data_IF_543200353042
#
_entry.id   IF_543200353042
#
_cell.length_a   1.000
_cell.length_b   1.000
_cell.length_c   1.000
_cell.angle_alpha   90.00
_cell.angle_beta   90.00
_cell.angle_gamma   90.00
#
_symmetry.space_group_name_H-M   'P 1'
#
loop_
_entity.id
_entity.type
_entity.pdbx_description
1 polymer ?
#
# COMPACT_ATOMS: atom_id res chain seq x y z
N UNK A 1 21.14 7.30 -15.57
CA UNK A 1 20.60 8.26 -14.92
C UNK A 1 19.22 8.79 -15.28
N UNK A 2 18.39 7.91 -14.75
CA UNK A 2 16.65 8.76 -14.95
C UNK A 2 16.29 8.99 -16.33
N UNK A 3 15.92 7.77 -17.39
CA UNK A 3 14.80 7.38 -18.00
C UNK A 3 13.34 7.56 -17.75
N UNK A 4 13.09 7.57 -16.43
CA UNK A 4 11.91 7.25 -15.32
C UNK A 4 11.10 8.34 -15.68
N UNK A 5 11.19 9.46 -16.45
CA UNK A 5 10.04 10.65 -16.37
C UNK A 5 10.36 10.91 -17.52
N UNK A 6 10.24 10.55 -18.74
CA UNK A 6 9.86 10.92 -20.34
C UNK A 6 9.21 9.36 -21.24
N UNK A 7 7.81 9.29 -20.94
CA UNK A 7 7.56 8.63 -21.78
C UNK A 7 6.14 7.98 -21.63
N UNK A 8 5.06 8.93 -22.46
CA UNK A 8 3.52 8.88 -23.09
C UNK A 8 3.81 7.45 -23.35
N UNK A 9 3.25 6.54 -22.97
CA UNK A 9 2.79 5.15 -23.44
C UNK A 9 0.94 4.92 -23.48
N UNK A 10 0.78 5.60 -24.48
CA UNK A 10 -0.25 5.21 -25.21
C UNK A 10 0.19 4.20 -25.61
N UNK A 11 -0.92 2.80 -25.37
CA UNK A 11 -1.47 2.00 -25.99
C UNK A 11 -1.83 0.65 -25.00
N UNK A 12 -3.35 0.75 -24.65
CA UNK A 12 -4.37 -0.34 -24.63
C UNK A 12 -4.02 -0.85 -23.17
N UNK A 13 -4.99 -0.66 -22.43
CA UNK A 13 -5.64 -1.66 -21.09
C UNK A 13 -4.54 -2.66 -20.97
N UNK A 14 -3.74 -2.44 -20.28
CA UNK A 14 -2.87 -3.97 -19.84
C UNK A 14 -2.78 -3.42 -18.28
N UNK A 15 -3.56 -4.92 -17.28
CA UNK A 15 -3.14 -4.71 -15.64
C UNK A 15 -1.39 -4.00 -15.52
N UNK A 16 -1.46 -3.11 -14.52
CA UNK A 16 -0.41 -2.20 -14.52
C UNK A 16 0.29 -1.22 -15.34
N UNK A 17 -0.68 -0.36 -15.70
CA UNK A 17 -0.83 1.15 -16.17
C UNK A 17 -0.85 1.90 -14.99
N UNK A 18 0.61 2.95 -14.84
CA UNK A 18 0.21 3.78 -13.95
C UNK A 18 -0.51 4.96 -14.13
N UNK A 19 -1.51 5.03 -13.13
CA UNK A 19 -2.24 6.38 -13.47
C UNK A 19 -1.46 7.75 -13.50
N UNK A 20 -1.14 8.77 -14.57
CA UNK A 20 -0.45 9.20 -15.04
C UNK A 20 -0.92 10.67 -15.63
N UNK A 21 -1.39 11.49 -14.49
CA UNK A 21 -1.66 12.55 -15.57
C UNK A 21 -0.50 13.82 -15.75
N UNK A 22 -0.14 13.57 -16.93
CA UNK A 22 0.64 14.37 -17.51
C UNK A 22 0.44 15.60 -17.60
N UNK A 23 -0.37 16.33 -17.60
CA UNK A 23 -1.48 17.62 -17.73
C UNK A 23 -2.24 17.95 -16.98
N UNK A 24 -2.79 17.57 -15.70
CA UNK A 24 -3.09 18.35 -14.83
C UNK A 24 -2.65 17.54 -13.31
N UNK A 25 -2.60 17.94 -12.07
CA UNK A 25 -2.68 17.42 -10.58
C UNK A 25 -4.06 16.28 -10.73
N UNK A 26 -3.99 15.38 -9.99
CA UNK A 26 -5.00 14.36 -9.51
C UNK A 26 -5.00 14.35 -7.91
N UNK A 27 -6.36 14.75 -7.55
CA UNK A 27 -6.48 14.83 -5.97
C UNK A 27 -7.14 13.77 -5.36
N UNK A 28 -6.30 13.45 -4.33
CA UNK A 28 -7.58 12.44 -3.54
C UNK A 28 -8.34 12.76 -3.44
N UNK A 29 -9.78 12.12 -3.31
CA UNK A 29 -11.10 12.48 -3.08
C UNK A 29 -11.33 11.67 -1.81
N UNK A 30 -10.96 10.61 -1.48
CA UNK A 30 -10.91 9.51 -0.59
C UNK A 30 -10.51 8.20 0.21
N UNK A 31 -9.72 7.73 1.41
CA UNK A 31 -8.86 6.75 1.49
C UNK A 31 -9.49 5.84 2.43
N UNK A 32 -9.57 4.88 2.10
CA UNK A 32 -10.54 3.61 2.90
C UNK A 32 -9.36 2.33 3.45
N UNK A 33 -9.63 2.16 4.48
CA UNK A 33 -8.35 0.77 5.16
C UNK A 33 -9.16 -0.12 5.67
N UNK A 34 -8.99 -1.68 5.32
CA UNK A 34 -9.35 -2.55 5.93
C UNK A 34 -8.17 -3.73 6.21
N UNK A 35 -8.89 -4.40 7.64
CA UNK A 35 -8.06 -5.63 7.64
C UNK A 35 -7.99 -6.82 6.74
N UNK A 36 -6.89 -7.36 6.28
CA UNK A 36 -6.73 -8.42 5.27
C UNK A 36 -6.50 -9.06 6.38
N UNK A 37 -5.93 -10.89 5.16
CA UNK A 37 -4.98 -11.90 6.27
C UNK A 37 -3.75 -11.60 5.27
N UNK A 38 -2.42 -11.82 5.62
CA UNK A 38 -1.03 -12.75 4.94
C UNK A 38 -1.31 -13.80 4.76
N UNK A 39 -0.14 -13.85 3.62
CA UNK A 39 -0.44 -15.78 3.17
C UNK A 39 -0.41 -16.83 4.93
N UNK A 40 0.19 -16.00 5.77
CA UNK A 40 0.44 -16.90 7.24
C UNK A 40 -1.11 -16.58 7.51
N UNK A 41 -1.89 -16.12 7.66
CA UNK A 41 -2.67 -16.08 8.23
C UNK A 41 -3.04 -14.95 9.25
N UNK A 42 -1.99 -13.96 9.05
CA UNK A 42 -1.81 -12.92 9.99
C UNK A 42 -2.53 -11.65 9.99
N UNK A 43 -3.38 -10.98 10.42
CA UNK A 43 -3.73 -9.69 10.05
C UNK A 43 -2.37 -8.51 9.34
N UNK A 44 -3.05 -7.93 8.10
CA UNK A 44 -2.34 -6.95 7.78
C UNK A 44 -3.13 -5.49 7.31
N UNK A 45 -2.86 -4.94 6.70
CA UNK A 45 -3.63 -3.96 6.34
C UNK A 45 -3.58 -3.61 4.36
N UNK A 46 -5.18 -3.25 4.00
CA UNK A 46 -4.84 -3.20 2.87
C UNK A 46 -5.61 -1.56 2.66
N UNK A 47 -5.45 -1.04 1.56
CA UNK A 47 -5.86 0.58 1.52
C UNK A 47 -6.21 0.54 0.01
N UNK A 48 -7.57 1.80 0.12
CA UNK A 48 -8.28 1.63 -1.68
C UNK A 48 -8.30 3.17 -1.56
N UNK A 49 -7.85 3.87 -2.57
CA UNK A 49 -7.65 5.24 -2.51
C UNK A 49 -8.63 5.18 -3.84
N UNK A 50 -9.55 6.81 -3.66
CA UNK A 50 -10.42 7.02 -4.65
C UNK A 50 -9.81 8.37 -5.19
N UNK A 51 -9.88 8.73 -6.53
CA UNK A 51 -9.05 10.19 -7.04
C UNK A 51 -10.36 10.42 -7.89
N UNK A 52 -10.17 12.45 -7.88
CA UNK A 52 -11.43 12.42 -8.14
C UNK A 52 -11.82 12.64 -9.37
N UNK A 53 -10.81 11.60 -10.31
CA UNK A 53 -11.30 11.35 -12.23
C UNK A 53 -11.85 10.07 -11.47
N UNK A 54 -12.41 9.41 -10.74
CA UNK A 54 -13.09 7.77 -10.72
C UNK A 54 -12.64 7.08 -10.79
N UNK A 55 -11.02 6.88 -10.97
CA UNK A 55 -10.27 5.76 -10.48
C UNK A 55 -9.91 5.83 -9.20
N UNK A 56 -10.04 4.08 -8.80
CA UNK A 56 -9.73 3.93 -7.47
C UNK A 56 -8.28 2.56 -7.89
N UNK A 57 -7.18 2.45 -6.90
CA UNK A 57 -6.70 1.83 -6.72
C UNK A 57 -6.91 1.57 -5.34
N UNK A 58 -5.75 0.14 -5.20
CA UNK A 58 -5.89 -0.79 -3.76
C UNK A 58 -4.77 -1.65 -3.74
N UNK A 59 -3.81 -1.50 -2.64
CA UNK A 59 -3.07 -1.91 -2.08
C UNK A 59 -2.90 -2.42 -1.07
N UNK A 60 -1.90 -3.44 -1.00
CA UNK A 60 -1.42 -4.61 0.48
C UNK A 60 -0.34 -4.32 1.02
N UNK A 61 -0.33 -3.82 2.19
CA UNK A 61 1.02 -4.37 3.01
C UNK A 61 1.21 -5.78 3.34
N UNK A 62 3.01 -5.84 2.87
CA UNK A 62 3.20 -7.01 2.88
C UNK A 62 3.62 -7.45 4.52
N UNK A 63 3.22 -8.22 5.28
CA UNK A 63 3.72 -8.63 6.67
C UNK A 63 5.10 -9.12 6.78
N UNK A 64 5.95 -8.25 7.09
CA UNK A 64 7.49 -8.08 7.49
C UNK A 64 7.69 -9.67 8.30
N UNK A 65 8.92 -9.81 8.00
CA UNK A 65 9.51 -10.79 8.74
C UNK A 65 10.60 -10.88 9.34
N UNK A 66 11.24 -9.15 8.47
CA UNK A 66 12.41 -8.64 9.62
C UNK A 66 12.05 -7.61 10.12
N UNK A 67 13.86 -7.67 10.99
CA UNK A 67 13.22 -7.05 12.41
C UNK A 67 14.78 -5.59 12.27
N UNK A 68 14.64 -5.52 11.24
CA UNK A 68 16.31 -4.49 11.28
C UNK A 68 15.93 -3.41 12.47
N UNK A 69 16.68 -3.04 12.78
CA UNK A 69 16.47 -2.05 13.76
C UNK A 69 16.59 -0.53 13.33
N UNK A 70 16.60 -0.23 11.95
CA UNK A 70 16.56 1.11 11.01
C UNK A 70 15.04 0.60 10.24
N UNK A 71 14.79 -0.27 10.54
CA UNK A 71 13.23 -0.37 9.35
C UNK A 71 12.03 0.30 9.76
N UNK A 72 11.49 0.80 8.89
CA UNK A 72 10.32 1.08 9.73
C UNK A 72 9.49 0.47 10.18
N UNK A 73 8.59 1.26 11.47
CA UNK A 73 7.87 0.27 12.56
C UNK A 73 6.40 -0.32 11.96
N UNK A 74 6.23 -1.49 12.00
CA UNK A 74 4.69 -1.77 11.95
C UNK A 74 3.75 -1.60 12.93
N UNK A 75 3.16 -1.14 13.25
CA UNK A 75 1.99 -0.76 14.33
C UNK A 75 1.21 -2.08 14.46
N UNK A 76 1.08 -2.97 15.20
CA UNK A 76 0.25 -3.56 15.11
C UNK A 76 -1.02 -3.75 16.94
N UNK A 77 -2.07 -3.52 16.70
CA UNK A 77 -2.81 -3.27 17.88
C UNK A 77 -2.37 -4.22 19.56
N UNK A 78 -2.89 -3.36 20.34
CA UNK A 78 -2.28 -4.05 21.86
C UNK A 78 -0.29 -4.02 21.71
N UNK A 79 0.53 -3.81 20.93
CA UNK A 79 1.42 -3.81 21.28
C UNK A 79 2.05 -2.04 21.77
N UNK A 80 2.77 -2.43 22.87
CA UNK A 80 3.45 -1.24 23.55
C UNK A 80 4.18 -0.12 22.22
N UNK A 81 4.21 1.16 22.58
CA UNK A 81 5.07 1.96 21.83
C UNK A 81 6.26 2.27 21.66
N UNK A 82 6.97 1.66 22.40
CA UNK A 82 8.52 1.08 22.51
C UNK A 82 8.46 -0.36 21.80
N UNK A 83 7.97 -1.01 21.73
CA UNK A 83 8.21 -2.56 21.29
C UNK A 83 7.98 -2.70 19.34
N UNK A 84 9.40 -3.58 19.28
CA UNK A 84 8.89 -4.20 17.80
C UNK A 84 7.68 -5.10 17.76
N UNK A 85 6.95 -5.10 17.11
CA UNK A 85 5.61 -5.77 17.14
C UNK A 85 6.22 -7.43 16.37
N UNK A 86 7.04 -8.18 17.78
CA UNK A 86 6.45 -9.38 17.60
C UNK A 86 5.73 -10.07 18.01
N UNK A 87 5.05 -10.53 16.70
CA UNK A 87 3.70 -11.61 16.75
C UNK A 87 2.36 -11.21 17.00
N UNK A 88 1.61 -11.13 15.54
CA UNK A 88 0.25 -10.99 15.81
C UNK A 88 -0.53 -12.22 15.83
N UNK A 89 -1.66 -12.18 16.58
CA UNK A 89 -2.55 -13.20 16.93
C UNK A 89 -2.96 -13.31 15.73
N UNK A 90 -2.80 -14.95 15.32
CA UNK A 90 -3.79 -15.44 14.16
C UNK A 90 -5.17 -15.35 14.97
N UNK A 91 -5.64 -15.04 13.66
CA UNK A 91 -7.59 -14.98 13.18
C UNK A 91 -7.61 -16.61 13.53
N UNK A 92 -7.86 -17.26 14.81
CA UNK A 92 -8.77 -18.43 14.53
C UNK A 92 -10.17 -18.46 14.31
#
# INVERSE_FOLDING_TARGET
>A
MNDYISGIHHHGARQGEYITHHDRPVTIDAVHGARILDSRGYPTVRVSIELEDGHTVTGDAPAGASTGAHEARELRDGAPPSAAATSPRRCT
#
